data_IF_797180342346
#
_entry.id   IF_797180342346
#
_cell.length_a   1.000
_cell.length_b   1.000
_cell.length_c   1.000
_cell.angle_alpha   90.00
_cell.angle_beta   90.00
_cell.angle_gamma   90.00
#
_symmetry.space_group_name_H-M   'P 1'
#
loop_
_entity.id
_entity.type
_entity.pdbx_description
1 polymer ?
#
# COMPACT_ATOMS: atom_id res chain seq x y z
N UNK A 1 18.44 13.67 12.01
CA UNK A 1 16.89 12.46 11.78
C UNK A 1 16.27 14.03 11.12
N UNK A 2 15.95 13.93 9.85
CA UNK A 2 15.39 14.51 8.88
C UNK A 2 14.15 15.34 9.40
N UNK A 3 13.29 16.45 8.99
CA UNK A 3 12.28 17.03 9.48
C UNK A 3 10.95 16.08 8.77
N UNK A 4 10.16 15.75 9.40
CA UNK A 4 8.88 14.70 8.35
C UNK A 4 7.46 15.58 8.07
N UNK A 5 7.52 15.82 7.15
CA UNK A 5 6.77 16.81 6.23
C UNK A 5 5.42 15.85 5.51
N UNK A 6 4.29 16.43 5.52
CA UNK A 6 3.84 16.29 4.02
C UNK A 6 4.60 15.77 3.02
N UNK A 7 3.46 14.80 2.26
CA UNK A 7 4.11 14.12 1.13
C UNK A 7 5.36 13.20 1.56
N UNK A 8 5.84 13.00 2.88
CA UNK A 8 7.24 12.55 3.02
C UNK A 8 7.07 10.80 3.02
N UNK A 9 7.64 9.94 2.05
CA UNK A 9 7.21 8.71 1.26
C UNK A 9 8.13 7.99 2.46
N UNK A 10 7.90 6.88 3.02
CA UNK A 10 8.57 5.79 3.81
C UNK A 10 8.54 4.42 3.20
N UNK A 11 9.43 3.62 3.01
CA UNK A 11 9.61 2.22 2.07
C UNK A 11 9.82 1.52 3.78
N UNK A 12 9.93 0.20 3.62
CA UNK A 12 10.24 -1.03 4.20
C UNK A 12 11.66 -1.43 3.42
N UNK A 13 12.71 -1.59 4.79
CA UNK A 13 14.04 -1.81 4.01
C UNK A 13 14.52 -3.29 2.93
N UNK A 14 13.40 -4.12 3.37
CA UNK A 14 13.67 -5.21 2.42
C UNK A 14 12.71 -5.09 1.25
N UNK A 15 12.46 -4.28 0.82
CA UNK A 15 12.50 -4.03 -0.61
C UNK A 15 13.30 -3.53 -1.54
N UNK A 16 13.40 -4.81 -2.76
CA UNK A 16 14.43 -4.28 -3.88
C UNK A 16 13.48 -2.96 -4.83
N UNK A 17 14.43 -2.25 -4.45
CA UNK A 17 13.83 -0.49 -5.01
C UNK A 17 14.31 -0.83 -6.53
N UNK A 18 14.01 -0.22 -7.92
CA UNK A 18 14.21 -0.35 -9.53
C UNK A 18 16.00 -0.16 -9.15
N UNK A 19 16.42 -1.01 -10.28
CA UNK A 19 18.35 -1.04 -9.61
C UNK A 19 18.57 0.48 -9.85
N UNK A 20 18.02 1.46 -10.76
CA UNK A 20 18.47 2.52 -10.84
C UNK A 20 17.79 3.63 -10.04
N UNK A 21 16.65 3.46 -9.34
CA UNK A 21 16.22 4.42 -7.84
C UNK A 21 17.38 3.51 -6.95
N UNK A 22 18.37 4.28 -6.67
CA UNK A 22 19.56 4.62 -5.58
C UNK A 22 18.86 5.67 -4.69
N UNK A 23 17.78 4.80 -4.07
CA UNK A 23 16.90 5.40 -2.83
C UNK A 23 18.02 5.30 -1.72
N UNK A 24 18.43 6.69 -1.50
CA UNK A 24 19.73 6.57 0.29
C UNK A 24 18.20 7.02 0.96
N UNK A 25 18.80 5.88 1.66
CA UNK A 25 17.70 5.14 2.95
C UNK A 25 17.97 5.69 3.77
N UNK A 26 17.16 6.97 4.95
CA UNK A 26 17.62 7.05 5.98
C UNK A 26 16.97 6.07 7.21
N UNK A 27 17.78 5.73 7.82
CA UNK A 27 16.63 4.52 8.79
C UNK A 27 15.45 5.73 10.18
N UNK A 28 14.18 5.15 10.22
CA UNK A 28 13.83 5.80 10.75
C UNK A 28 13.15 5.13 11.96
N UNK A 29 12.51 3.74 11.75
CA UNK A 29 11.87 3.00 12.68
C UNK A 29 12.33 1.42 11.95
N UNK A 30 12.57 0.47 13.40
CA UNK A 30 12.84 -0.54 12.73
C UNK A 30 11.92 -1.00 11.31
N UNK A 31 12.89 -1.84 10.69
CA UNK A 31 12.54 -1.94 9.37
C UNK A 31 11.74 -1.00 8.20
N UNK A 32 11.87 0.29 8.89
CA UNK A 32 11.03 1.73 7.92
C UNK A 32 12.26 2.95 7.38
N UNK A 33 12.44 3.12 6.50
CA UNK A 33 13.25 4.08 6.38
C UNK A 33 12.67 5.03 5.13
N UNK A 34 13.61 6.64 5.68
CA UNK A 34 12.92 7.24 4.35
C UNK A 34 13.76 7.52 2.96
N UNK A 35 12.62 7.47 2.01
CA UNK A 35 12.42 7.91 1.09
C UNK A 35 13.58 9.52 0.65
N UNK A 36 14.87 9.34 0.47
CA UNK A 36 15.81 10.74 0.19
C UNK A 36 15.18 11.41 -0.80
N UNK A 37 14.97 10.89 -1.45
CA UNK A 37 14.57 11.65 -3.29
C UNK A 37 12.79 12.01 -3.36
N UNK A 38 12.55 13.25 -3.01
CA UNK A 38 11.59 13.60 -3.56
C UNK A 38 10.10 13.32 -3.09
N UNK A 39 9.40 14.62 -3.16
CA UNK A 39 7.78 14.54 -2.68
C UNK A 39 6.80 13.26 -3.05
N UNK A 40 6.05 12.94 -3.22
CA UNK A 40 5.31 11.75 -3.36
C UNK A 40 5.15 11.56 -4.90
N UNK A 41 4.69 12.61 -5.63
CA UNK A 41 4.65 12.59 -7.04
C UNK A 41 6.06 12.74 -7.50
N UNK A 42 7.11 12.72 -7.47
CA UNK A 42 8.35 12.49 -8.00
C UNK A 42 8.55 11.22 -7.62
N UNK A 43 8.48 10.60 -6.85
CA UNK A 43 8.54 8.94 -6.25
C UNK A 43 7.57 7.85 -6.89
N UNK A 44 6.23 8.60 -7.51
CA UNK A 44 5.27 7.66 -8.28
C UNK A 44 6.18 7.65 -9.83
N UNK A 45 6.05 9.06 -9.99
CA UNK A 45 7.24 9.40 -11.59
C UNK A 45 8.42 8.61 -11.77
N UNK A 46 9.23 8.53 -10.78
CA UNK A 46 10.30 7.69 -10.74
C UNK A 46 10.28 6.30 -10.60
N UNK A 47 9.20 5.35 -10.06
CA UNK A 47 8.98 4.29 -10.37
C UNK A 47 8.22 3.86 -11.51
N UNK A 48 7.13 4.66 -12.16
CA UNK A 48 6.62 4.27 -13.33
C UNK A 48 7.58 4.79 -14.11
N UNK A 49 8.41 5.14 -14.48
CA UNK A 49 10.06 5.32 -15.17
C UNK A 49 10.27 4.04 -15.27
N UNK A 50 10.39 3.48 -14.56
CA UNK A 50 11.29 1.98 -14.29
C UNK A 50 10.20 0.83 -14.87
N UNK A 51 9.28 1.37 -14.91
CA UNK A 51 8.07 -0.23 -15.44
C UNK A 51 7.41 -0.85 -13.62
N UNK A 52 7.59 0.25 -12.51
CA UNK A 52 7.31 -0.11 -11.88
C UNK A 52 5.89 0.26 -11.46
N UNK A 53 5.06 -0.02 -10.61
CA UNK A 53 3.65 0.35 -10.09
C UNK A 53 3.92 0.85 -8.74
N UNK A 54 3.10 2.13 -8.69
CA UNK A 54 2.85 2.63 -7.09
C UNK A 54 1.47 2.42 -6.81
N UNK A 55 1.23 1.70 -5.81
CA UNK A 55 -0.54 1.47 -5.82
C UNK A 55 -0.84 1.35 -4.50
N UNK A 56 -2.13 2.38 -4.34
CA UNK A 56 -2.65 2.81 -3.44
C UNK A 56 -4.01 1.88 -3.09
N UNK A 57 -4.14 0.51 -2.23
CA UNK A 57 -5.35 -0.11 -2.24
C UNK A 57 -6.09 -0.03 -0.46
N UNK A 58 -5.80 0.34 0.19
CA UNK A 58 -5.92 0.44 1.97
C UNK A 58 -6.49 1.69 2.57
N UNK A 59 -7.10 1.49 3.31
CA UNK A 59 -7.18 3.07 4.02
C UNK A 59 -6.05 2.88 5.20
N UNK A 60 -6.32 4.20 4.99
CA UNK A 60 -5.66 5.40 5.86
C UNK A 60 -5.36 4.72 7.00
N UNK A 61 -4.12 4.93 8.13
CA UNK A 61 -4.12 4.91 9.50
C UNK A 61 -3.60 6.06 9.96
N UNK A 62 -4.40 6.35 10.53
CA UNK A 62 -4.12 8.00 11.42
C UNK A 62 -3.93 7.81 12.71
N UNK A 63 -2.74 8.35 14.01
CA UNK A 63 -2.37 8.30 14.57
C UNK A 63 -1.96 9.61 15.06
N UNK A 64 -2.28 9.64 16.80
CA UNK A 64 -1.58 11.03 17.54
C UNK A 64 -0.87 10.55 18.29
N UNK A 65 0.28 11.56 18.24
CA UNK A 65 1.76 11.03 19.23
C UNK A 65 2.03 12.82 20.07
N UNK A 66 3.00 12.14 21.20
CA UNK A 66 3.02 13.52 21.89
C UNK A 66 4.84 13.99 22.02
N UNK A 67 5.17 15.06 21.67
CA UNK A 67 6.21 15.31 21.76
C UNK A 67 6.66 16.63 22.50
N UNK A 68 7.97 16.99 22.60
CA UNK A 68 8.68 18.36 23.82
C UNK A 68 8.69 18.98 22.64
N UNK A 69 8.88 18.75 20.83
CA UNK A 69 9.11 19.58 19.99
C UNK A 69 8.17 19.28 18.79
N UNK A 70 7.97 19.79 17.79
CA UNK A 70 6.96 19.49 16.71
C UNK A 70 7.47 18.25 16.06
N UNK A 71 8.49 18.28 15.91
CA UNK A 71 9.06 16.43 15.34
C UNK A 71 8.61 15.64 16.31
N UNK A 72 9.26 15.93 17.19
CA UNK A 72 9.28 14.93 18.32
C UNK A 72 7.69 14.24 18.57
N UNK A 73 6.65 14.90 18.40
CA UNK A 73 5.26 14.82 18.13
C UNK A 73 4.92 13.82 17.00
N UNK A 74 5.21 14.93 16.20
CA UNK A 74 4.91 14.00 14.37
C UNK A 74 5.90 13.04 14.73
N UNK A 75 7.01 12.37 15.06
CA UNK A 75 7.74 11.40 14.84
C UNK A 75 6.88 10.43 15.70
N UNK A 76 6.86 10.65 16.89
CA UNK A 76 5.40 9.70 17.65
C UNK A 76 4.19 9.17 17.01
N UNK A 77 3.92 10.07 16.68
CA UNK A 77 2.68 10.02 15.75
C UNK A 77 2.81 8.87 14.69
N UNK A 78 4.23 9.23 14.08
CA UNK A 78 4.08 8.74 12.60
C UNK A 78 4.30 7.02 13.52
N UNK A 79 5.50 7.12 13.96
CA UNK A 79 5.49 5.18 14.68
C UNK A 79 4.28 4.43 15.09
N UNK A 80 3.72 5.32 15.81
CA UNK A 80 2.35 4.74 16.10
C UNK A 80 1.42 4.08 15.11
N UNK A 81 1.67 5.45 13.73
CA UNK A 81 0.68 5.15 12.41
C UNK A 81 1.44 3.68 11.52
N UNK A 82 2.97 3.78 11.43
CA UNK A 82 3.79 2.83 10.77
C UNK A 82 3.13 1.38 11.25
N UNK A 83 3.25 1.48 12.52
CA UNK A 83 3.17 0.06 13.03
C UNK A 83 1.66 -0.51 12.75
N UNK A 84 0.72 -0.39 12.64
CA UNK A 84 -0.49 -0.29 11.98
C UNK A 84 -1.06 -0.85 10.22
N UNK A 85 0.30 -0.28 10.13
CA UNK A 85 0.60 -0.56 8.81
C UNK A 85 0.64 -1.96 8.18
N UNK A 86 -0.25 -2.64 7.63
CA UNK A 86 -0.28 -3.86 7.12
C UNK A 86 1.23 -4.74 6.65
N UNK A 87 1.97 -5.70 6.87
CA UNK A 87 2.91 -5.95 6.25
C UNK A 87 2.66 -6.42 4.81
N UNK A 88 1.47 -6.27 4.04
CA UNK A 88 1.46 -6.63 2.56
C UNK A 88 1.91 -5.30 2.26
N UNK A 89 2.11 -4.27 3.04
CA UNK A 89 2.31 -2.91 2.04
C UNK A 89 3.68 -2.70 2.38
N UNK A 90 4.04 -2.07 1.53
CA UNK A 90 6.12 -1.95 1.32
C UNK A 90 6.50 -0.70 1.20
N UNK A 91 5.33 0.28 1.37
CA UNK A 91 5.60 1.64 1.10
C UNK A 91 4.41 2.78 2.21
N UNK A 92 4.51 3.44 2.43
CA UNK A 92 3.74 4.41 3.08
C UNK A 92 4.06 6.13 2.74
N UNK A 93 3.22 6.44 2.71
CA UNK A 93 3.09 7.99 2.33
C UNK A 93 2.39 8.99 3.95
N UNK A 94 3.04 10.10 4.26
CA UNK A 94 2.34 10.94 4.77
C UNK A 94 1.41 11.94 4.16
N UNK A 95 0.22 11.78 4.79
CA UNK A 95 -0.75 12.68 3.80
C UNK A 95 -0.34 13.88 4.30
N UNK A 96 -1.07 14.15 5.49
CA UNK A 96 -1.46 14.76 6.42
C UNK A 96 -1.04 15.07 7.83
N UNK A 97 -0.54 16.19 8.31
CA UNK A 97 0.03 16.56 9.28
C UNK A 97 -0.89 17.65 10.02
N UNK A 98 -1.64 17.42 11.36
CA UNK A 98 -2.55 18.01 12.21
C UNK A 98 -1.64 18.13 13.33
N UNK A 99 -1.06 19.69 13.70
CA UNK A 99 -0.24 20.12 15.00
C UNK A 99 -0.62 20.69 15.75
N UNK A 100 -1.07 20.52 17.33
CA UNK A 100 -1.36 21.47 18.25
C UNK A 100 -0.29 21.41 19.33
N UNK A 101 -0.31 22.72 19.70
CA UNK A 101 0.32 23.27 20.81
C UNK A 101 -0.08 23.48 21.68
N UNK A 102 0.45 23.39 22.68
CA UNK A 102 0.28 23.50 24.36
C UNK A 102 1.71 24.12 25.20
N UNK A 103 1.55 24.57 26.25
CA UNK A 103 2.59 25.47 26.48
C UNK A 103 3.90 24.66 27.27
N UNK A 104 3.54 23.62 27.21
CA UNK A 104 4.63 22.50 28.04
C UNK A 104 4.56 21.55 26.78
N UNK A 105 4.69 21.54 25.58
CA UNK A 105 4.08 19.95 24.57
C UNK A 105 3.29 20.86 23.68
N UNK A 106 4.01 19.56 22.40
CA UNK A 106 3.02 19.39 21.23
C UNK A 106 2.36 17.76 21.29
N UNK A 107 1.04 18.09 20.74
CA UNK A 107 0.03 17.02 19.90
C UNK A 107 0.64 17.20 18.59
N UNK A 108 0.90 16.06 17.64
CA UNK A 108 0.81 15.96 16.30
C UNK A 108 -0.31 14.60 16.00
N UNK A 109 -0.84 14.73 15.04
CA UNK A 109 -1.79 13.65 14.64
C UNK A 109 -1.16 13.66 13.05
N UNK A 110 -1.13 11.98 12.65
CA UNK A 110 -0.57 12.01 11.48
C UNK A 110 -1.13 10.99 10.89
N UNK A 111 -1.47 11.57 9.39
CA UNK A 111 -2.18 10.88 8.37
C UNK A 111 -1.09 9.54 7.59
N UNK A 112 -1.38 8.71 7.67
CA UNK A 112 -0.66 8.02 6.45
C UNK A 112 -1.54 7.41 5.66
N UNK A 113 -1.02 7.10 4.20
CA UNK A 113 -1.49 6.09 3.52
C UNK A 113 -0.76 4.34 3.00
N UNK A 114 -0.93 3.39 3.12
CA UNK A 114 0.07 2.64 2.65
C UNK A 114 -0.28 2.81 1.51
N UNK A 115 1.09 2.36 0.49
CA UNK A 115 1.51 1.68 -0.55
C UNK A 115 1.71 0.75 -0.96
N UNK A 116 1.76 0.70 -1.81
CA UNK A 116 3.14 -1.27 -3.04
C UNK A 116 3.19 -0.83 -4.11
N UNK A 117 4.42 -0.76 -3.95
CA UNK A 117 5.57 -0.79 -5.11
C UNK A 117 5.66 -2.30 -5.38
N UNK A 118 6.12 -2.33 -7.10
CA UNK A 118 5.61 -3.89 -7.29
C UNK A 118 6.05 -3.34 -9.10
N UNK A 119 6.36 -4.59 -9.55
CA UNK A 119 7.57 -4.29 -10.89
C UNK A 119 6.19 -4.95 -11.64
N UNK A 120 5.32 -5.86 -11.39
CA UNK A 120 4.50 -6.77 -12.12
C UNK A 120 2.89 -6.64 -11.29
N UNK A 121 1.57 -6.36 -12.22
CA UNK A 121 0.84 -6.17 -11.58
C UNK A 121 -0.55 -7.51 -11.74
N UNK A 122 0.83 -7.96 -10.59
CA UNK A 122 -0.48 -9.20 -10.03
C UNK A 122 -1.21 -8.76 -9.06
N UNK A 123 -2.03 -7.92 -9.66
CA UNK A 123 -3.23 -7.63 -8.76
C UNK A 123 -3.31 -9.35 -8.14
N UNK A 124 -3.65 -9.24 -6.69
CA UNK A 124 -3.77 -10.10 -5.92
C UNK A 124 -5.61 -9.91 -5.68
N UNK A 125 -6.42 -10.42 -6.87
CA UNK A 125 -7.47 -10.55 -6.38
C UNK A 125 -7.27 -11.92 -4.75
N UNK A 126 -8.10 -11.05 -3.90
CA UNK A 126 -8.43 -12.28 -3.25
C UNK A 126 -9.31 -13.54 -3.45
N UNK A 127 -8.49 -14.46 -3.76
CA UNK A 127 -9.61 -16.19 -4.72
C UNK A 127 -9.82 -16.48 -3.32
N UNK A 128 -10.89 -15.80 -2.57
CA UNK A 128 -11.51 -16.37 -1.63
C UNK A 128 -13.27 -15.61 -2.37
N UNK A 129 -13.26 -16.16 -3.17
CA UNK A 129 -14.89 -16.61 -3.58
C UNK A 129 -15.29 -16.77 -5.06
N UNK A 130 -14.45 -17.98 -5.57
CA UNK A 130 -14.76 -19.02 -6.20
C UNK A 130 -15.56 -20.30 -6.22
N UNK A 131 -17.02 -19.88 -6.60
CA UNK A 131 -18.22 -21.18 -6.66
C UNK A 131 -17.52 -22.29 -7.59
N UNK A 132 -17.87 -23.31 -6.92
CA UNK A 132 -17.50 -24.66 -7.67
C UNK A 132 -17.65 -24.72 -9.18
N UNK A 133 -16.59 -24.27 -10.21
CA UNK A 133 -17.06 -25.16 -11.47
C UNK A 133 -18.40 -25.57 -11.84
N UNK A 134 -19.20 -25.38 -12.42
CA UNK A 134 -20.21 -26.20 -13.62
C UNK A 134 -19.72 -26.66 -14.89
N UNK A 135 -19.60 -27.98 -14.17
CA UNK A 135 -19.22 -29.09 -15.86
C UNK A 135 -20.19 -28.64 -16.64
N UNK A 136 -20.07 -28.80 -17.54
CA UNK A 136 -20.82 -28.75 -18.93
C UNK A 136 -21.70 -29.75 -18.74
N UNK A 137 -23.11 -29.48 -19.09
CA UNK A 137 -23.77 -31.08 -19.40
C UNK A 137 -23.93 -31.36 -20.94
N UNK A 138 -23.42 -32.49 -21.06
CA UNK A 138 -23.39 -32.90 -22.11
C UNK A 138 -24.60 -33.26 -23.27
N UNK A 139 -24.81 -33.07 -24.50
CA UNK A 139 -25.85 -32.61 -25.21
C UNK A 139 -26.63 -34.03 -25.33
N UNK A 140 -28.02 -33.92 -25.19
CA UNK A 140 -28.92 -35.25 -25.66
C UNK A 140 -28.81 -34.49 -27.38
N UNK A 141 -28.65 -35.41 -27.89
CA UNK A 141 -29.33 -35.36 -29.11
C UNK A 141 -30.51 -35.41 -29.10
N UNK A 142 -31.25 -35.32 -29.34
CA UNK A 142 -32.78 -35.55 -30.64
C UNK A 142 -33.22 -35.93 -31.45
N UNK A 143 -32.84 -37.11 -31.95
CA UNK A 143 -33.03 -37.74 -33.43
C UNK A 143 -33.07 -39.07 -33.49
N UNK A 144 -34.78 -38.94 -33.28
CA UNK A 144 -34.89 -40.70 -33.60
C UNK A 144 -36.38 -40.29 -34.18
N UNK A 145 -36.65 -40.59 -35.54
CA UNK A 145 -37.55 -40.66 -36.63
C UNK A 145 -37.69 -42.53 -37.13
N UNK A 146 -39.06 -42.87 -36.28
CA UNK A 146 -40.02 -43.23 -37.06
C UNK A 146 -39.86 -45.06 -37.27
N UNK A 147 -41.18 -45.25 -37.41
CA UNK A 147 -41.46 -46.95 -38.09
C UNK A 147 -41.34 -48.45 -36.70
N UNK A 148 -42.29 -49.00 -36.54
CA UNK A 148 -43.44 -50.26 -36.71
C UNK A 148 -44.38 -49.98 -36.13
N UNK A 149 -45.86 -50.36 -36.53
CA UNK A 149 -46.31 -50.81 -37.83
C UNK A 149 -47.85 -50.88 -37.65
N UNK A 150 -48.29 -51.48 -38.35
CA UNK A 150 -49.73 -51.75 -39.11
C UNK A 150 -50.08 -53.47 -38.48
N UNK A 151 -51.44 -53.24 -37.85
CA UNK A 151 -52.41 -54.54 -38.23
C UNK A 151 -53.56 -54.48 -37.46
#
# INVERSE_FOLDING_TARGET
>A
MRDITEHTVLSRVTVKLPNNLTVETEDFLEGWSFLRSGDLHWVDKEIQKCGWHFIWIADSSQRGGVGQTEQAAIAAALKLALRRVSPHFNAANVDTIELVQYPWFFIAKVRVYPYQIQQDVVLLTSEKDMPPSITPVEAISETDALVVGAA
#
